data_IF_423795347836
#
_entry.id   IF_423795347836
#
_cell.length_a   1.000
_cell.length_b   1.000
_cell.length_c   1.000
_cell.angle_alpha   90.00
_cell.angle_beta   90.00
_cell.angle_gamma   90.00
#
_symmetry.space_group_name_H-M   'P 1'
#
loop_
_entity.id
_entity.type
_entity.pdbx_description
1 polymer ?
#
# COMPACT_ATOMS: atom_id res chain seq x y z
N UNK A 1 16.07 36.03 -59.95
CA UNK A 1 15.45 36.11 -58.70
C UNK A 1 15.04 37.10 -57.88
N UNK A 2 14.09 37.89 -57.87
CA UNK A 2 13.64 38.74 -56.68
C UNK A 2 14.08 37.72 -55.79
N UNK A 3 14.89 38.09 -54.23
CA UNK A 3 15.46 37.32 -53.41
C UNK A 3 14.55 37.78 -52.10
N UNK A 4 13.57 37.18 -51.63
CA UNK A 4 12.07 37.76 -50.29
C UNK A 4 13.55 37.84 -48.61
N UNK A 5 13.33 38.72 -48.98
CA UNK A 5 13.69 39.32 -47.49
C UNK A 5 12.91 38.84 -46.48
N UNK A 6 12.98 37.53 -45.90
CA UNK A 6 11.98 37.05 -44.75
C UNK A 6 12.40 37.62 -43.39
N UNK A 7 13.94 38.15 -43.29
CA UNK A 7 14.24 38.53 -41.83
C UNK A 7 13.52 39.57 -41.79
N UNK A 8 13.12 40.79 -42.92
CA UNK A 8 13.42 42.33 -43.00
C UNK A 8 11.94 42.24 -42.99
N UNK A 9 10.66 40.86 -43.13
CA UNK A 9 9.52 40.88 -43.52
C UNK A 9 9.02 40.69 -41.96
N UNK A 10 9.67 39.83 -40.75
CA UNK A 10 9.11 39.49 -39.72
C UNK A 10 9.33 41.07 -38.95
N UNK A 11 10.46 41.80 -39.15
CA UNK A 11 10.19 43.26 -38.40
C UNK A 11 9.06 44.00 -38.79
N UNK A 12 8.76 43.74 -39.85
CA UNK A 12 7.70 44.44 -40.35
C UNK A 12 6.30 44.57 -39.54
N UNK A 13 5.40 45.87 -39.24
CA UNK A 13 3.88 45.61 -38.38
C UNK A 13 3.15 44.84 -39.64
N UNK A 14 1.97 44.33 -38.73
CA UNK A 14 0.92 43.40 -39.51
C UNK A 14 0.59 43.65 -40.74
N UNK A 15 0.26 44.90 -40.80
CA UNK A 15 -0.77 45.42 -41.69
C UNK A 15 0.50 45.52 -42.88
N UNK A 16 1.74 45.92 -42.74
CA UNK A 16 2.71 46.05 -44.02
C UNK A 16 2.98 44.81 -44.40
N UNK A 17 2.98 43.76 -43.51
CA UNK A 17 3.67 42.56 -44.03
C UNK A 17 2.83 41.72 -45.39
N UNK A 18 1.10 42.30 -44.57
CA UNK A 18 0.00 41.55 -45.73
C UNK A 18 -0.10 42.45 -46.86
N UNK A 19 0.69 43.17 -47.17
CA UNK A 19 0.67 44.19 -48.62
C UNK A 19 2.06 43.72 -49.38
N UNK A 20 2.88 43.71 -48.10
CA UNK A 20 4.29 43.14 -48.85
C UNK A 20 4.14 41.56 -48.93
N UNK A 21 3.25 40.57 -48.95
CA UNK A 21 2.56 39.39 -49.20
C UNK A 21 2.03 39.25 -50.77
N UNK A 22 0.73 40.29 -50.65
CA UNK A 22 0.21 40.56 -51.96
C UNK A 22 0.76 40.99 -52.90
N UNK A 23 1.58 42.02 -52.65
CA UNK A 23 2.82 42.90 -53.35
C UNK A 23 4.09 41.51 -54.13
N UNK A 24 4.22 40.97 -53.75
CA UNK A 24 5.16 39.87 -53.83
C UNK A 24 4.81 38.54 -54.62
N UNK A 25 3.16 38.43 -54.22
CA UNK A 25 2.47 37.33 -54.83
C UNK A 25 2.18 37.83 -56.44
N UNK A 26 1.44 38.79 -56.40
CA UNK A 26 0.94 39.84 -57.74
C UNK A 26 2.22 39.83 -58.61
N UNK A 27 3.88 39.98 -58.16
CA UNK A 27 4.77 40.16 -59.23
C UNK A 27 4.82 38.57 -59.50
N UNK A 28 4.69 37.67 -58.28
CA UNK A 28 5.36 36.47 -59.25
C UNK A 28 4.45 35.66 -60.09
N UNK A 29 3.52 36.13 -59.85
CA UNK A 29 1.80 35.94 -60.95
C UNK A 29 2.29 36.34 -62.38
N UNK A 30 3.00 37.58 -62.65
CA UNK A 30 3.39 38.11 -63.42
C UNK A 30 4.35 37.63 -64.36
N UNK A 31 5.47 36.79 -63.64
CA UNK A 31 6.68 36.68 -64.34
C UNK A 31 6.79 35.23 -63.73
N UNK A 32 6.47 33.60 -63.92
CA UNK A 32 6.02 32.77 -63.05
C UNK A 32 7.59 31.93 -63.19
N UNK A 33 7.84 32.05 -63.94
CA UNK A 33 9.43 30.87 -64.58
C UNK A 33 10.49 31.53 -63.58
N UNK A 34 10.42 32.89 -62.80
CA UNK A 34 11.75 33.15 -62.34
C UNK A 34 11.23 33.03 -60.67
N UNK A 35 10.24 32.92 -60.10
CA UNK A 35 9.49 33.12 -58.82
C UNK A 35 9.91 32.27 -57.90
N UNK A 36 10.29 32.44 -56.49
CA UNK A 36 10.51 31.98 -55.19
C UNK A 36 9.21 31.68 -54.74
N UNK A 37 8.63 30.60 -55.08
CA UNK A 37 7.06 30.77 -54.50
C UNK A 37 6.98 29.76 -53.04
N UNK A 38 7.91 29.29 -52.69
CA UNK A 38 7.96 29.28 -51.33
C UNK A 38 8.00 29.91 -50.28
N UNK A 39 9.59 30.83 -50.83
CA UNK A 39 8.80 32.39 -50.20
C UNK A 39 8.16 33.40 -50.29
N UNK A 40 7.22 33.25 -50.93
CA UNK A 40 6.38 33.87 -51.29
C UNK A 40 4.97 33.30 -50.41
N UNK A 41 5.26 31.92 -50.37
CA UNK A 41 4.13 30.94 -49.38
C UNK A 41 4.54 31.45 -48.05
N UNK A 42 6.04 31.48 -47.43
CA UNK A 42 6.39 31.73 -45.97
C UNK A 42 5.80 33.32 -45.46
N UNK A 43 6.24 33.89 -46.60
CA UNK A 43 5.49 35.92 -46.18
C UNK A 43 3.89 35.74 -46.02
N UNK A 44 3.13 34.93 -47.50
CA UNK A 44 1.44 34.83 -46.70
C UNK A 44 1.14 33.91 -45.59
N UNK A 45 1.83 33.01 -45.34
CA UNK A 45 1.91 32.10 -44.00
C UNK A 45 2.02 33.81 -42.75
N UNK A 46 3.15 34.42 -42.76
CA UNK A 46 3.40 35.47 -41.37
C UNK A 46 2.57 36.68 -41.93
N UNK A 47 2.45 36.50 -42.82
CA UNK A 47 0.65 38.15 -43.41
C UNK A 47 -0.28 37.62 -42.57
N UNK A 48 -0.78 36.30 -43.10
CA UNK A 48 -1.87 36.17 -41.51
C UNK A 48 -2.24 36.48 -40.25
N UNK A 49 -3.23 37.42 -40.23
CA UNK A 49 -2.89 37.30 -38.49
C UNK A 49 -2.84 35.70 -37.68
N UNK A 50 -1.60 35.56 -37.25
CA UNK A 50 -1.72 34.70 -36.01
C UNK A 50 -3.04 34.67 -35.39
N UNK A 51 -3.49 33.15 -35.73
CA UNK A 51 -5.45 32.71 -34.83
C UNK A 51 -5.02 33.52 -33.25
N UNK A 52 -5.29 34.35 -32.66
CA UNK A 52 -5.36 34.56 -31.42
C UNK A 52 -6.63 33.19 -31.32
N UNK A 53 -5.64 32.36 -30.56
CA UNK A 53 -6.93 31.41 -29.57
C UNK A 53 -7.85 32.29 -28.81
N UNK A 54 -8.35 33.22 -29.45
CA UNK A 54 -9.37 34.27 -28.80
C UNK A 54 -11.28 33.83 -28.82
N UNK A 55 -11.05 33.25 -27.31
CA UNK A 55 -12.64 33.15 -27.01
C UNK A 55 -13.92 33.66 -27.83
N UNK A 56 -13.73 32.53 -29.04
CA UNK A 56 -14.92 31.81 -29.29
C UNK A 56 -14.88 30.39 -29.05
N UNK A 57 -15.49 30.33 -28.18
CA UNK A 57 -15.71 28.79 -27.49
C UNK A 57 -16.76 28.12 -28.74
N UNK A 58 -16.59 27.56 -29.45
CA UNK A 58 -17.51 26.75 -30.18
C UNK A 58 -18.43 26.27 -28.86
N UNK A 59 -19.64 26.75 -28.86
CA UNK A 59 -20.53 25.30 -27.88
C UNK A 59 -20.28 24.44 -28.31
N UNK A 60 -19.69 23.13 -27.77
CA UNK A 60 -19.75 21.86 -27.53
C UNK A 60 -20.85 21.42 -27.46
N UNK A 61 -21.46 20.92 -28.45
CA UNK A 61 -23.02 20.07 -28.44
C UNK A 61 -23.63 19.79 -26.74
N UNK A 62 -24.50 20.33 -26.19
CA UNK A 62 -24.43 19.36 -25.21
C UNK A 62 -24.18 17.87 -25.30
N UNK A 63 -23.26 17.43 -24.76
CA UNK A 63 -23.53 15.42 -24.33
C UNK A 63 -22.00 14.96 -24.92
N UNK A 64 -20.72 15.55 -25.12
CA UNK A 64 -19.29 15.24 -25.56
C UNK A 64 -18.71 14.64 -24.62
N UNK A 65 -18.42 15.43 -23.70
CA UNK A 65 -17.65 15.16 -22.55
C UNK A 65 -18.20 14.57 -21.24
N UNK A 66 -18.35 13.18 -20.84
CA UNK A 66 -18.39 12.76 -19.30
C UNK A 66 -17.81 12.88 -17.85
N UNK A 67 -18.85 13.75 -17.41
CA UNK A 67 -18.26 14.59 -16.28
C UNK A 67 -17.37 14.07 -15.49
N UNK A 68 -17.59 12.55 -15.74
CA UNK A 68 -16.19 11.46 -14.71
C UNK A 68 -15.18 11.35 -15.28
N UNK A 69 -15.15 11.64 -16.66
CA UNK A 69 -14.16 11.36 -17.14
C UNK A 69 -12.64 12.38 -16.88
N UNK A 70 -11.79 11.65 -16.31
CA UNK A 70 -9.92 12.79 -16.24
C UNK A 70 -9.82 12.89 -17.33
N UNK A 71 -9.97 13.68 -18.22
CA UNK A 71 -9.51 14.31 -19.17
C UNK A 71 -8.37 15.08 -19.07
N UNK A 72 -6.72 14.47 -19.17
CA UNK A 72 -5.75 14.87 -19.33
C UNK A 72 -5.65 16.32 -19.61
N UNK A 73 -4.98 17.77 -18.53
CA UNK A 73 -5.06 18.97 -18.57
C UNK A 73 -3.60 19.28 -18.99
N UNK A 74 -3.02 19.94 -20.01
CA UNK A 74 -1.94 19.27 -20.48
C UNK A 74 -1.31 20.61 -19.25
N UNK A 75 0.04 20.59 -18.83
CA UNK A 75 0.55 21.68 -18.16
C UNK A 75 0.91 23.05 -18.67
N UNK A 76 0.69 23.27 -20.09
CA UNK A 76 0.67 24.36 -20.95
C UNK A 76 -0.21 25.28 -20.29
N UNK A 77 -1.59 24.76 -20.47
CA UNK A 77 -3.10 25.33 -19.73
C UNK A 77 -3.14 25.12 -18.43
N UNK A 78 -2.39 24.79 -17.81
CA UNK A 78 -2.24 25.17 -16.23
C UNK A 78 -1.76 26.80 -15.93
N UNK A 79 -1.31 27.64 -17.02
CA UNK A 79 -1.02 28.94 -16.63
C UNK A 79 -2.24 29.33 -17.42
N UNK A 80 -3.27 29.42 -18.22
CA UNK A 80 -4.10 29.73 -18.60
C UNK A 80 -5.84 29.34 -18.50
N UNK A 81 -5.31 28.64 -17.31
CA UNK A 81 -6.91 27.87 -16.28
C UNK A 81 -6.99 29.42 -15.60
N UNK A 82 -7.81 29.83 -15.64
CA UNK A 82 -8.36 30.79 -15.02
C UNK A 82 -8.62 30.74 -13.52
N UNK A 83 -9.53 31.77 -12.65
CA UNK A 83 -9.95 30.97 -11.29
C UNK A 83 -10.62 29.36 -11.95
N UNK A 84 -10.46 28.18 -10.92
CA UNK A 84 -11.19 27.06 -11.35
C UNK A 84 -12.20 27.23 -10.74
N UNK A 85 -13.46 26.38 -11.08
CA UNK A 85 -14.85 26.39 -10.60
C UNK A 85 -14.90 25.55 -9.49
N UNK A 86 -15.57 25.95 -8.30
CA UNK A 86 -15.26 25.30 -6.78
C UNK A 86 -16.78 25.00 -6.72
N UNK A 87 -16.30 23.51 -6.76
CA UNK A 87 -17.51 22.42 -5.76
C UNK A 87 -17.42 22.73 -4.67
N UNK A 88 -18.53 22.90 -4.04
CA UNK A 88 -19.04 22.77 -2.86
C UNK A 88 -20.19 21.49 -1.89
N UNK A 89 -19.12 20.43 -1.18
CA UNK A 89 -19.73 19.16 -1.06
C UNK A 89 -20.22 18.97 0.45
N UNK A 90 -21.37 18.47 0.41
CA UNK A 90 -22.13 18.80 1.92
C UNK A 90 -21.92 16.74 2.02
N UNK A 91 -21.45 16.14 3.04
CA UNK A 91 -21.07 15.14 3.40
C UNK A 91 -22.38 14.56 4.52
N UNK A 92 -22.70 13.37 4.37
CA UNK A 92 -24.03 12.80 5.68
C UNK A 92 -23.42 13.44 7.05
N UNK A 93 -22.77 13.69 7.45
CA UNK A 93 -21.87 14.02 8.80
C UNK A 93 -22.35 15.85 8.77
N UNK A 94 -22.86 16.31 7.97
CA UNK A 94 -22.69 17.79 7.71
C UNK A 94 -21.37 18.44 7.63
N UNK A 95 -21.09 18.10 7.52
CA UNK A 95 -19.47 18.32 7.29
C UNK A 95 -19.53 19.33 5.44
N UNK A 96 -19.05 20.35 5.64
CA UNK A 96 -19.20 21.15 4.30
C UNK A 96 -17.45 21.01 3.91
N UNK A 97 -17.35 20.66 2.27
CA UNK A 97 -15.79 21.01 2.14
C UNK A 97 -16.16 22.12 0.30
N UNK A 98 -15.22 22.97 0.39
CA UNK A 98 -15.38 23.57 -0.82
C UNK A 98 -13.93 23.28 -1.58
N UNK A 99 -14.19 22.49 -2.94
CA UNK A 99 -12.84 22.01 -3.56
C UNK A 99 -12.90 22.50 -5.21
N UNK A 100 -11.74 22.79 -5.62
CA UNK A 100 -11.34 22.83 -6.90
C UNK A 100 -11.90 22.02 -8.04
N UNK A 101 -12.89 22.07 -8.81
CA UNK A 101 -12.98 21.40 -9.59
C UNK A 101 -11.62 21.50 -10.91
N UNK A 102 -11.01 21.49 -10.81
CA UNK A 102 -9.89 21.80 -12.36
C UNK A 102 -10.56 21.12 -13.63
N UNK A 103 -10.71 22.37 -13.83
CA UNK A 103 -11.51 21.75 -15.41
C UNK A 103 -11.01 22.67 -16.36
N UNK A 104 -10.67 22.32 -17.82
CA UNK A 104 -10.48 23.47 -19.11
C UNK A 104 -11.77 24.45 -19.27
N UNK A 105 -10.79 25.74 -19.35
CA UNK A 105 -12.11 26.68 -20.08
C UNK A 105 -13.12 25.99 -21.65
N UNK A 106 -14.36 26.31 -21.40
CA UNK A 106 -14.75 25.84 -22.19
C UNK A 106 -15.56 24.37 -22.02
N UNK A 107 -14.81 23.78 -21.46
CA UNK A 107 -14.86 22.04 -20.79
C UNK A 107 -16.02 22.21 -19.78
N UNK A 108 -17.17 20.95 -19.88
CA UNK A 108 -17.77 20.96 -18.69
C UNK A 108 -17.02 20.77 -17.43
N UNK A 109 -17.79 21.18 -16.11
CA UNK A 109 -17.27 20.69 -14.67
C UNK A 109 -16.88 19.23 -14.87
N UNK A 110 -15.58 19.07 -14.43
CA UNK A 110 -14.48 17.77 -14.00
C UNK A 110 -14.98 17.38 -12.62
N UNK A 111 -16.32 17.23 -12.34
CA UNK A 111 -16.74 16.55 -11.11
C UNK A 111 -15.97 15.48 -10.18
N UNK A 112 -15.78 14.70 -11.48
CA UNK A 112 -15.01 13.21 -10.67
C UNK A 112 -13.81 13.97 -9.94
N UNK A 113 -12.62 14.54 -10.92
CA UNK A 113 -11.73 15.25 -9.94
C UNK A 113 -12.02 16.24 -8.66
N UNK A 114 -12.66 17.11 -9.15
CA UNK A 114 -13.36 17.98 -7.85
C UNK A 114 -13.44 17.06 -6.61
N UNK A 115 -14.54 16.00 -6.54
CA UNK A 115 -14.82 15.06 -5.46
C UNK A 115 -13.84 14.50 -5.04
N UNK A 116 -12.49 14.30 -5.50
CA UNK A 116 -10.98 13.77 -5.23
C UNK A 116 -10.84 14.67 -4.54
N UNK A 117 -10.48 15.62 -5.06
CA UNK A 117 -9.92 16.86 -3.90
C UNK A 117 -10.66 17.00 -2.95
N UNK A 118 -11.83 16.97 -3.24
CA UNK A 118 -12.96 17.45 -1.76
C UNK A 118 -12.62 16.22 -0.92
N UNK A 119 -12.46 14.56 -0.86
CA UNK A 119 -12.12 13.83 -0.30
C UNK A 119 -10.79 13.80 -0.02
N UNK A 120 -9.73 14.35 -0.45
CA UNK A 120 -8.51 14.46 0.65
C UNK A 120 -8.73 16.03 1.30
N UNK A 121 -9.45 16.85 0.91
CA UNK A 121 -9.45 18.21 2.01
C UNK A 121 -10.33 17.35 3.20
N UNK A 122 -11.15 16.75 3.11
CA UNK A 122 -11.77 16.03 4.30
C UNK A 122 -11.33 15.21 5.22
N UNK A 123 -10.52 14.81 4.65
CA UNK A 123 -9.09 13.31 4.86
C UNK A 123 -8.25 14.63 5.87
N UNK A 124 -7.92 15.54 5.13
CA UNK A 124 -7.03 16.36 5.12
C UNK A 124 -7.46 16.99 7.06
N UNK A 125 -8.10 17.51 7.03
CA UNK A 125 -9.35 18.47 8.27
C UNK A 125 -8.84 16.86 9.11
N UNK A 126 -9.73 16.35 9.24
CA UNK A 126 -9.72 14.93 10.38
C UNK A 126 -8.06 15.03 10.75
N UNK A 127 -7.16 14.41 9.51
CA UNK A 127 -5.93 13.75 10.62
C UNK A 127 -5.32 15.03 10.85
N UNK A 128 -5.36 16.41 10.33
CA UNK A 128 -4.84 17.46 11.30
C UNK A 128 -5.42 17.71 12.88
N UNK A 129 -6.62 16.88 13.05
CA UNK A 129 -6.89 17.56 14.27
C UNK A 129 -6.48 16.06 15.25
N UNK A 130 -5.84 14.88 14.71
CA UNK A 130 -5.01 14.21 15.22
C UNK A 130 -3.39 14.22 15.14
N UNK A 131 -2.99 15.68 14.61
CA UNK A 131 -1.60 16.07 14.70
C UNK A 131 -0.76 15.49 13.69
N UNK A 132 -1.27 14.83 12.57
CA UNK A 132 -1.00 14.56 10.90
C UNK A 132 -0.61 15.78 9.67
N UNK A 133 0.42 15.66 9.46
CA UNK A 133 0.58 16.85 8.49
C UNK A 133 -0.61 16.22 7.10
N UNK A 134 -0.92 17.01 5.94
CA UNK A 134 -2.16 16.83 5.55
C UNK A 134 -1.91 16.21 4.80
N UNK A 135 -1.16 15.31 4.03
CA UNK A 135 -0.70 14.11 2.44
C UNK A 135 -0.13 12.97 4.01
N UNK A 136 -0.13 13.00 4.84
CA UNK A 136 0.80 11.50 5.50
C UNK A 136 -0.32 11.08 5.96
N UNK A 137 -0.76 9.83 5.89
CA UNK A 137 -1.54 9.00 6.89
C UNK A 137 -3.13 9.58 6.98
N UNK A 138 -3.52 10.52 5.73
CA UNK A 138 -4.65 10.99 5.93
C UNK A 138 -5.84 9.90 4.93
N UNK A 139 -5.06 9.33 3.95
CA UNK A 139 -6.00 7.82 2.98
C UNK A 139 -6.06 6.81 4.22
N UNK A 140 -6.34 6.84 5.01
CA UNK A 140 -6.73 5.85 5.87
C UNK A 140 -8.05 6.18 6.59
N UNK A 141 -8.51 7.50 6.57
CA UNK A 141 -9.75 8.08 7.10
C UNK A 141 -10.81 7.63 5.82
N UNK A 142 -11.94 7.23 6.41
CA UNK A 142 -13.13 6.65 5.61
C UNK A 142 -13.79 8.16 5.19
N UNK A 143 -14.39 8.46 4.56
CA UNK A 143 -14.97 9.52 3.92
C UNK A 143 -16.90 9.35 4.11
N UNK A 144 -17.81 10.38 4.60
CA UNK A 144 -19.09 9.67 4.58
C UNK A 144 -19.53 9.84 3.16
N UNK A 145 -20.98 9.17 3.24
CA UNK A 145 -21.76 9.67 1.84
C UNK A 145 -22.33 10.89 1.60
N UNK A 146 -21.62 11.63 0.32
CA UNK A 146 -22.49 12.97 -0.42
C UNK A 146 -23.95 12.79 0.22
N UNK A 147 -24.39 14.25 0.52
CA UNK A 147 -25.73 14.16 0.43
C UNK A 147 -25.90 15.46 -0.58
N UNK A 148 -24.75 16.20 -1.00
CA UNK A 148 -24.78 17.21 -1.78
C UNK A 148 -24.05 17.67 -2.38
N UNK A 149 -23.93 18.00 -3.91
CA UNK A 149 -22.45 18.35 -4.57
C UNK A 149 -22.90 19.73 -5.41
N UNK A 150 -22.45 20.61 -5.76
CA UNK A 150 -23.02 21.99 -6.42
C UNK A 150 -22.21 22.56 -6.40
N UNK A 151 -21.76 23.37 -8.05
CA UNK A 151 -20.95 24.23 -8.43
C UNK A 151 -21.11 25.34 -8.06
N UNK A 152 -20.46 26.18 -7.24
CA UNK A 152 -20.16 27.77 -6.49
C UNK A 152 -20.44 28.63 -7.88
N UNK A 153 -19.71 28.21 -9.08
CA UNK A 153 -19.70 28.72 -9.82
C UNK A 153 -21.01 28.94 -10.79
N UNK A 154 -21.53 28.17 -11.10
CA UNK A 154 -22.91 27.56 -11.97
C UNK A 154 -23.82 27.29 -11.70
N UNK A 155 -24.33 27.14 -10.22
CA UNK A 155 -25.46 27.03 -9.78
C UNK A 155 -25.83 24.85 -9.58
N UNK A 156 -24.75 24.47 -10.80
CA UNK A 156 -24.86 23.43 -11.19
C UNK A 156 -25.30 22.33 -10.19
N UNK A 157 -26.05 21.54 -10.15
CA UNK A 157 -26.00 20.32 -8.67
C UNK A 157 -25.95 18.73 -9.38
N UNK A 158 -25.56 18.05 -8.65
CA UNK A 158 -25.03 16.88 -8.99
C UNK A 158 -25.54 15.71 -8.49
N UNK A 159 -26.53 15.35 -9.38
CA UNK A 159 -26.80 13.77 -8.63
C UNK A 159 -26.22 13.00 -6.82
N UNK A 160 -26.62 12.64 -5.80
CA UNK A 160 -26.09 12.93 -4.72
C UNK A 160 -25.52 11.00 -4.91
N UNK A 161 -27.30 10.29 -5.80
CA UNK A 161 -26.85 8.92 -5.74
C UNK A 161 -25.88 8.64 -6.73
N UNK A 162 -25.79 9.33 -7.85
CA UNK A 162 -24.90 9.12 -9.33
C UNK A 162 -23.53 9.68 -8.59
N UNK A 163 -23.00 10.56 -7.79
CA UNK A 163 -21.61 10.93 -7.00
C UNK A 163 -21.57 9.69 -5.67
N UNK A 164 -22.20 9.40 -5.10
CA UNK A 164 -22.09 8.12 -4.24
C UNK A 164 -21.64 6.54 -4.46
N UNK A 165 -22.16 6.17 -5.71
CA UNK A 165 -22.14 5.55 -6.42
C UNK A 165 -20.53 5.45 -7.52
N UNK A 166 -19.97 6.25 -7.92
CA UNK A 166 -19.07 6.38 -8.82
C UNK A 166 -17.74 6.49 -8.12
N UNK A 167 -18.08 7.03 -6.53
CA UNK A 167 -16.82 7.32 -5.62
C UNK A 167 -16.68 6.24 -4.77
N UNK A 168 -17.60 5.51 -4.31
CA UNK A 168 -17.71 4.20 -3.34
C UNK A 168 -16.25 3.70 -2.85
N UNK A 169 -15.47 3.69 -3.99
CA UNK A 169 -14.42 2.99 -3.66
C UNK A 169 -13.28 3.80 -2.94
N UNK A 170 -13.40 5.52 -3.62
CA UNK A 170 -12.57 6.38 -3.21
C UNK A 170 -12.56 6.91 -1.41
N UNK A 171 -13.70 6.62 -1.30
CA UNK A 171 -14.38 6.96 0.48
C UNK A 171 -14.12 5.74 0.89
N UNK A 172 -13.71 4.75 0.97
CA UNK A 172 -12.98 3.84 1.70
C UNK A 172 -12.57 4.19 2.35
N UNK A 173 -12.25 3.91 3.94
CA UNK A 173 -10.86 4.04 5.05
C UNK A 173 -11.33 3.13 5.85
N UNK A 174 -10.11 3.30 6.83
CA UNK A 174 -10.42 2.48 8.42
C UNK A 174 -10.84 2.95 9.34
N UNK A 175 -10.76 4.35 9.41
CA UNK A 175 -10.55 5.27 10.54
C UNK A 175 -12.43 5.58 10.15
N UNK A 176 -13.32 5.43 10.75
CA UNK A 176 -14.91 5.81 10.54
C UNK A 176 -14.93 7.03 11.78
N UNK A 177 -14.71 8.07 11.35
CA UNK A 177 -14.73 9.26 12.65
C UNK A 177 -16.00 9.62 12.95
N UNK A 178 -17.21 9.23 12.16
CA UNK A 178 -18.15 9.66 11.99
C UNK A 178 -19.12 8.45 13.40
N UNK A 179 -18.76 7.24 13.05
CA UNK A 179 -18.94 5.94 13.80
C UNK A 179 -18.36 6.08 14.86
N UNK A 180 -17.16 6.22 15.17
CA UNK A 180 -16.34 6.69 16.59
C UNK A 180 -17.29 7.43 17.46
N UNK A 181 -17.84 8.43 16.93
CA UNK A 181 -18.41 9.73 17.38
C UNK A 181 -19.41 9.25 18.39
N UNK A 182 -20.18 8.50 18.04
CA UNK A 182 -21.10 7.98 19.01
C UNK A 182 -20.47 7.26 20.17
N UNK A 183 -19.24 6.53 20.04
CA UNK A 183 -19.01 5.41 20.60
C UNK A 183 -18.06 6.23 21.68
N UNK A 184 -17.40 7.62 21.47
CA UNK A 184 -16.62 8.45 22.11
C UNK A 184 -17.47 9.52 22.99
N UNK A 185 -18.48 9.62 22.25
CA UNK A 185 -19.74 10.13 23.41
C UNK A 185 -20.07 9.96 25.02
N UNK A 186 -19.63 8.89 25.28
CA UNK A 186 -19.84 8.35 26.46
C UNK A 186 -18.80 8.18 27.27
N UNK A 187 -17.57 9.04 26.89
CA UNK A 187 -16.33 9.17 27.55
C UNK A 187 -16.09 10.69 27.87
N UNK A 188 -15.62 10.88 29.07
CA UNK A 188 -15.15 12.54 29.24
C UNK A 188 -14.28 13.19 28.58
N UNK A 189 -14.61 14.49 28.54
CA UNK A 189 -13.36 15.10 28.09
C UNK A 189 -11.94 15.45 28.77
N UNK A 190 -12.16 15.68 29.98
CA UNK A 190 -10.76 15.45 30.92
C UNK A 190 -11.50 14.34 31.74
N UNK A 191 -9.88 14.03 31.93
CA UNK A 191 -10.34 12.34 33.25
C UNK A 191 -8.62 12.92 33.91
N UNK A 192 -9.26 12.30 35.07
CA UNK A 192 -8.06 12.63 36.01
C UNK A 192 -6.93 11.11 35.92
N UNK A 193 -5.53 11.76 36.60
CA UNK A 193 -4.81 11.04 36.39
C UNK A 193 -4.96 9.68 35.94
N UNK A 194 -4.88 9.77 34.55
CA UNK A 194 -4.28 8.31 33.47
C UNK A 194 -5.80 7.62 33.14
N UNK A 195 -6.98 8.63 33.34
CA UNK A 195 -8.11 7.80 32.89
C UNK A 195 -8.16 8.07 31.16
N UNK A 196 -8.76 7.43 30.45
CA UNK A 196 -9.10 7.72 28.98
C UNK A 196 -9.56 8.57 28.35
N UNK A 197 -9.50 9.56 28.09
CA UNK A 197 -10.27 10.97 27.32
C UNK A 197 -10.43 10.10 26.00
N UNK A 198 -11.72 11.10 25.78
CA UNK A 198 -12.15 11.34 24.21
C UNK A 198 -11.64 11.40 23.29
N UNK A 199 -10.51 12.52 23.92
CA UNK A 199 -9.15 12.86 22.71
C UNK A 199 -8.71 11.87 22.65
N UNK A 200 -7.87 10.86 23.44
CA UNK A 200 -7.27 9.82 23.47
C UNK A 200 -7.73 8.74 22.95
N UNK A 201 -9.17 8.42 22.90
CA UNK A 201 -9.83 7.66 22.29
C UNK A 201 -9.58 7.76 20.98
N UNK A 202 -10.14 9.05 20.33
CA UNK A 202 -9.89 8.70 18.82
C UNK A 202 -8.57 8.40 18.05
N UNK A 203 -7.73 9.18 19.27
CA UNK A 203 -6.11 9.13 18.21
C UNK A 203 -5.75 8.20 18.52
N UNK A 204 -6.22 7.28 19.23
CA UNK A 204 -6.06 5.90 19.51
C UNK A 204 -6.18 4.46 18.30
N UNK A 205 -7.72 4.94 18.06
CA UNK A 205 -8.55 4.64 16.93
C UNK A 205 -7.53 4.81 15.55
N UNK A 206 -6.99 6.26 15.63
CA UNK A 206 -6.80 6.74 14.30
C UNK A 206 -5.21 6.16 13.87
N UNK A 207 -4.76 6.46 15.16
CA UNK A 207 -3.07 5.88 14.90
C UNK A 207 -3.34 4.41 14.58
N UNK A 208 -4.21 3.28 15.31
CA UNK A 208 -4.08 2.25 14.82
C UNK A 208 -4.46 1.95 13.50
N UNK A 209 -5.52 2.84 13.03
CA UNK A 209 -5.87 2.80 11.55
C UNK A 209 -4.92 3.07 10.67
N UNK A 210 -4.54 4.08 10.88
CA UNK A 210 -2.91 4.41 9.75
C UNK A 210 -1.98 3.55 10.12
N UNK A 211 -1.40 2.69 10.83
CA UNK A 211 -0.69 1.35 10.88
C UNK A 211 -1.02 0.72 10.18
N UNK A 212 -2.44 0.17 10.39
CA UNK A 212 -2.44 -0.98 9.75
C UNK A 212 -2.88 -0.42 8.14
N UNK A 213 -3.43 0.56 7.84
CA UNK A 213 -3.05 1.34 6.24
C UNK A 213 -1.60 1.20 5.76
N UNK A 214 -0.57 1.54 6.82
CA UNK A 214 0.77 1.23 5.89
C UNK A 214 1.69 0.08 5.91
N UNK A 215 0.85 -0.91 7.01
CA UNK A 215 1.29 -2.35 6.83
C UNK A 215 0.82 -2.56 5.42
N UNK A 216 -0.76 -2.72 5.50
CA UNK A 216 -1.25 -3.09 3.79
C UNK A 216 -0.71 -2.58 2.71
N UNK A 217 -0.08 -1.38 2.84
CA UNK A 217 0.62 -0.80 1.73
C UNK A 217 1.90 -1.06 1.33
N UNK A 218 2.45 -2.26 2.32
CA UNK A 218 3.38 -3.17 2.13
C UNK A 218 4.54 -2.02 2.92
N UNK A 219 4.71 -2.02 3.95
CA UNK A 219 5.62 -2.00 5.17
C UNK A 219 6.66 -3.36 4.87
N UNK A 220 7.78 -2.89 4.95
CA UNK A 220 8.62 -3.60 5.11
C UNK A 220 8.80 -4.72 6.98
N UNK A 221 9.51 -5.64 6.70
CA UNK A 221 9.29 -6.74 7.87
C UNK A 221 9.36 -6.22 9.12
N UNK A 222 10.57 -5.25 9.66
CA UNK A 222 11.14 -4.47 10.39
C UNK A 222 10.03 -3.88 10.68
N UNK A 223 9.41 -2.48 9.87
CA UNK A 223 8.51 -1.63 9.94
C UNK A 223 7.04 -2.18 10.18
N UNK A 224 6.92 -3.15 9.51
CA UNK A 224 5.45 -3.92 9.80
C UNK A 224 5.35 -4.24 11.42
N UNK A 225 6.74 -4.78 11.64
CA UNK A 225 6.86 -5.30 13.61
C UNK A 225 6.75 -3.89 14.15
N UNK A 226 7.42 -2.90 14.16
CA UNK A 226 7.12 -1.95 14.79
C UNK A 226 5.74 -1.04 14.66
N UNK A 227 5.07 -1.09 13.81
CA UNK A 227 4.17 -0.86 13.79
C UNK A 227 2.62 -1.63 14.04
N UNK A 228 2.99 -2.98 14.35
CA UNK A 228 2.21 -4.19 15.04
C UNK A 228 2.36 -4.15 16.35
N UNK A 229 3.25 -3.64 16.96
CA UNK A 229 3.82 -2.97 18.48
C UNK A 229 3.32 -1.86 18.80
N UNK A 230 3.12 -1.17 18.09
CA UNK A 230 2.35 0.22 17.96
C UNK A 230 0.76 -0.24 18.12
N UNK A 231 0.21 -0.91 17.68
CA UNK A 231 -1.22 -1.68 17.29
C UNK A 231 -1.03 -1.41 18.59
N UNK A 232 -0.69 -3.20 19.02
CA UNK A 232 -1.11 -3.38 20.42
C UNK A 232 -0.83 -3.34 21.62
N UNK A 233 -0.09 -1.63 21.74
CA UNK A 233 -0.19 -0.88 22.91
C UNK A 233 -1.56 0.36 22.74
N UNK A 234 -1.74 0.54 21.60
CA UNK A 234 -2.93 1.69 21.58
C UNK A 234 -4.38 0.87 22.16
N UNK A 235 -3.77 -0.27 21.75
CA UNK A 235 -5.23 -1.72 21.97
C UNK A 235 -5.46 -1.63 23.67
N UNK A 236 -4.25 -1.54 24.03
CA UNK A 236 -3.75 -2.24 25.10
C UNK A 236 -4.25 -0.89 26.04
N UNK A 237 -4.14 0.37 25.41
CA UNK A 237 -4.57 1.88 26.31
C UNK A 237 -5.90 2.10 26.21
N UNK A 238 -6.53 1.88 25.07
CA UNK A 238 -8.33 2.07 24.62
C UNK A 238 -8.44 0.75 25.38
N UNK A 239 -8.13 0.04 25.80
CA UNK A 239 -8.69 -1.56 26.99
C UNK A 239 -8.74 -0.94 27.97
N UNK A 240 -8.22 0.28 28.46
CA UNK A 240 -7.99 0.97 29.91
C UNK A 240 -6.81 0.96 30.76
N UNK A 241 -5.79 0.10 29.95
CA UNK A 241 -4.37 -0.03 30.68
C UNK A 241 -3.72 0.91 30.47
N UNK A 242 -3.09 1.02 31.66
CA UNK A 242 -2.30 2.34 32.49
C UNK A 242 -1.05 2.86 31.53
N UNK A 243 -0.56 3.84 31.28
CA UNK A 243 1.23 3.67 30.27
C UNK A 243 1.77 2.93 31.08
N UNK A 244 1.94 2.78 32.18
CA UNK A 244 3.01 2.25 33.20
C UNK A 244 3.13 0.84 32.93
N UNK A 245 1.69 0.17 32.86
CA UNK A 245 1.62 -0.74 32.83
C UNK A 245 1.64 -1.62 31.57
N UNK A 246 1.51 -1.12 30.20
CA UNK A 246 2.23 -1.09 29.27
C UNK A 246 3.63 -0.83 29.05
N UNK A 247 4.21 0.03 29.54
CA UNK A 247 5.88 -0.22 29.37
C UNK A 247 6.25 -1.32 30.34
N UNK A 248 5.68 -1.63 31.59
CA UNK A 248 6.16 -2.82 32.39
C UNK A 248 6.02 -4.04 31.56
N UNK A 249 5.03 -4.26 30.60
CA UNK A 249 5.09 -5.39 29.67
C UNK A 249 5.43 -5.52 28.22
N UNK A 250 5.98 -4.11 28.07
CA UNK A 250 6.95 -3.87 27.10
C UNK A 250 8.38 -4.63 27.25
N UNK A 251 8.19 -4.07 28.77
CA UNK A 251 9.78 -4.45 29.28
C UNK A 251 10.06 -6.07 29.60
N UNK A 252 8.72 -6.72 29.77
CA UNK A 252 8.54 -8.34 30.45
C UNK A 252 8.72 -8.67 28.80
N UNK A 253 8.05 -8.06 27.64
CA UNK A 253 8.62 -9.34 26.73
C UNK A 253 10.00 -8.93 25.92
N UNK A 254 10.41 -8.32 25.89
CA UNK A 254 12.11 -7.13 25.48
C UNK A 254 12.61 -9.05 26.92
N UNK A 255 12.66 -8.75 27.82
CA UNK A 255 13.45 -9.67 28.76
C UNK A 255 13.19 -11.17 28.29
N UNK A 256 11.92 -11.66 28.26
CA UNK A 256 11.79 -12.79 27.90
C UNK A 256 12.32 -12.98 26.28
N UNK A 257 12.22 -12.39 25.37
CA UNK A 257 13.00 -12.45 24.28
C UNK A 257 14.52 -12.80 24.48
N UNK A 258 15.04 -12.15 25.27
CA UNK A 258 16.26 -12.17 25.81
C UNK A 258 16.92 -13.47 26.52
N UNK A 259 15.90 -13.83 27.77
CA UNK A 259 16.31 -15.10 28.23
C UNK A 259 16.12 -15.97 27.11
N UNK A 260 15.29 -16.39 25.80
CA UNK A 260 15.23 -17.18 25.00
C UNK A 260 16.78 -17.51 24.17
N UNK A 261 16.55 -15.80 23.83
CA UNK A 261 18.09 -15.84 22.74
C UNK A 261 19.49 -16.25 23.31
N UNK A 262 19.84 -16.41 24.78
CA UNK A 262 20.34 -16.40 25.74
C UNK A 262 20.60 -18.30 25.91
N UNK A 263 19.29 -18.91 26.40
CA UNK A 263 19.10 -20.08 26.13
C UNK A 263 19.05 -20.48 25.13
N UNK A 264 19.07 -20.01 23.79
CA UNK A 264 19.57 -20.91 22.30
C UNK A 264 20.98 -20.81 22.42
N UNK A 265 21.28 -19.74 22.31
CA UNK A 265 23.23 -19.52 22.65
C UNK A 265 23.43 -20.37 23.50
N UNK A 266 23.33 -20.67 24.26
CA UNK A 266 23.73 -21.48 25.53
C UNK A 266 23.60 -23.31 25.04
N UNK A 267 22.47 -23.63 24.38
CA UNK A 267 22.33 -24.89 24.01
C UNK A 267 23.08 -25.15 23.06
N UNK A 268 23.10 -23.84 21.74
CA UNK A 268 24.01 -24.26 20.47
C UNK A 268 25.62 -24.02 20.85
N UNK A 269 25.96 -23.36 22.08
CA UNK A 269 27.35 -23.67 22.63
C UNK A 269 27.96 -25.03 22.88
N UNK A 270 26.60 -25.57 23.61
CA UNK A 270 26.59 -27.15 24.80
C UNK A 270 26.61 -28.07 23.32
N UNK A 271 25.70 -27.58 22.26
CA UNK A 271 25.81 -28.63 21.39
C UNK A 271 27.12 -29.04 20.43
N UNK A 272 27.82 -27.68 20.46
CA UNK A 272 28.96 -27.83 19.87
C UNK A 272 30.50 -28.19 20.43
N UNK A 273 30.16 -28.20 21.81
CA UNK A 273 30.69 -29.14 22.96
C UNK A 273 30.77 -30.30 22.75
N UNK A 274 29.82 -31.01 22.97
CA UNK A 274 29.51 -32.14 22.30
C UNK A 274 29.71 -32.74 20.96
N UNK A 275 29.52 -32.11 20.03
CA UNK A 275 30.19 -32.63 18.76
C UNK A 275 31.47 -32.56 18.75
N UNK A 276 32.65 -31.47 19.55
CA UNK A 276 33.69 -31.45 19.70
C UNK A 276 34.24 -33.10 20.31
N UNK A 277 33.51 -33.02 21.47
CA UNK A 277 34.01 -34.61 22.29
C UNK A 277 33.89 -35.66 21.64
N UNK A 278 32.75 -36.24 20.46
CA UNK A 278 32.16 -37.19 19.72
C UNK A 278 33.30 -36.98 18.70
N UNK A 279 33.95 -36.18 17.83
CA UNK A 279 34.96 -35.80 17.01
C UNK A 279 36.46 -36.21 17.56
N UNK A 280 36.63 -36.04 18.83
CA UNK A 280 37.65 -36.25 19.80
C UNK A 280 37.49 -37.86 19.85
N UNK A 281 36.77 -38.49 20.46
CA UNK A 281 36.44 -39.33 20.78
C UNK A 281 36.76 -40.86 19.44
N UNK A 282 35.84 -40.12 18.52
CA UNK A 282 36.03 -40.71 17.15
C UNK A 282 37.47 -40.88 16.59
N UNK A 283 38.29 -39.61 16.89
CA UNK A 283 39.80 -39.88 16.34
C UNK A 283 40.57 -40.54 17.45
N UNK A 284 40.75 -40.39 18.49
CA UNK A 284 41.00 -41.62 19.55
C UNK A 284 40.62 -42.88 19.10
N UNK A 285 39.60 -43.49 19.50
CA UNK A 285 39.34 -44.41 18.62
C UNK A 285 39.81 -45.11 17.26
N UNK A 286 40.00 -44.14 16.48
CA UNK A 286 40.60 -44.34 14.98
C UNK A 286 41.98 -44.63 15.07
N UNK A 287 42.31 -43.83 16.21
CA UNK A 287 44.10 -44.16 17.05
C UNK A 287 44.39 -44.95 17.54
N UNK A 288 43.23 -45.74 18.32
CA UNK A 288 43.67 -47.34 18.80
C UNK A 288 43.25 -47.96 17.80
N UNK A 289 42.51 -48.38 17.19
CA UNK A 289 42.23 -49.29 16.08
C UNK A 289 43.59 -49.34 15.01
N UNK A 290 44.21 -48.31 14.53
CA UNK A 290 45.14 -48.50 13.95
C UNK A 290 46.86 -48.82 14.64
N UNK A 291 46.49 -48.56 16.14
CA UNK A 291 47.46 -49.17 17.01
C UNK A 291 47.81 -50.57 17.30
N UNK A 292 46.23 -51.52 17.64
CA UNK A 292 45.90 -52.66 17.49
C UNK A 292 46.45 -53.52 16.87
N UNK A 293 46.70 -53.06 15.54
CA UNK A 293 47.60 -54.61 14.56
C UNK A 293 49.14 -54.35 14.82
N UNK A 294 49.70 -53.47 15.29
CA UNK A 294 51.39 -53.33 15.90
C UNK A 294 51.45 -54.31 17.25
N UNK A 295 49.73 -54.24 18.32
CA UNK A 295 50.22 -54.66 19.54
C UNK A 295 50.02 -56.17 18.77
N UNK A 296 49.66 -56.88 18.24
CA UNK A 296 48.71 -58.33 18.01
C UNK A 296 50.59 -58.86 17.32
N UNK A 297 51.60 -58.15 16.70
CA UNK A 297 52.42 -58.59 16.14
C UNK A 297 53.44 -58.74 16.85
N UNK A 298 53.36 -58.30 18.24
CA UNK A 298 54.11 -58.44 19.55
C UNK A 298 53.79 -59.37 20.07
N UNK A 299 52.60 -59.95 20.41
CA UNK A 299 52.15 -61.01 21.55
C UNK A 299 52.12 -62.38 20.34
N UNK A 300 52.57 -62.00 19.19
CA UNK A 300 52.58 -63.59 17.92
C UNK A 300 53.84 -63.86 18.51
N UNK A 301 54.95 -62.58 18.16
CA UNK A 301 56.37 -63.25 18.62
C UNK A 301 56.31 -63.67 19.91
N UNK A 302 55.84 -63.49 21.02
CA UNK A 302 55.76 -64.07 22.41
C UNK A 302 55.17 -65.88 22.77
N UNK A 303 54.72 -65.79 21.68
CA UNK A 303 53.43 -67.53 22.21
C UNK A 303 54.00 -68.42 21.06
N UNK A 304 55.86 -68.53 21.14
CA UNK A 304 56.64 -69.75 20.84
C UNK A 304 57.42 -70.32 21.37
N UNK A 305 56.53 -71.35 22.43
CA UNK A 305 57.44 -72.38 23.24
C UNK A 305 56.39 -73.12 24.09
N UNK A 306 55.79 -73.92 23.79
CA UNK A 306 55.24 -74.98 24.85
C UNK A 306 54.67 -75.27 25.45
N UNK A 307 52.88 -76.42 25.76
CA UNK A 307 52.79 -77.82 25.80
C UNK A 307 51.53 -78.01 25.35
N UNK A 308 52.18 -78.78 24.46
CA UNK A 308 50.36 -79.66 24.51
C UNK A 308 50.13 -80.34 25.87
N UNK A 309 48.88 -80.82 25.92
CA UNK A 309 48.10 -82.16 25.98
C UNK A 309 46.17 -81.55 26.35
N UNK A 310 45.57 -82.13 25.14
CA UNK A 310 44.74 -83.32 25.13
C UNK A 310 43.81 -83.61 26.10
N UNK A 311 42.79 -83.51 25.83
CA UNK A 311 41.23 -84.06 26.33
C UNK A 311 40.11 -83.92 25.23
N UNK A 312 39.61 -84.69 24.62
CA UNK A 312 38.09 -84.84 24.12
C UNK A 312 37.79 -85.92 24.94
N UNK A 313 36.33 -86.25 24.95
CA UNK A 313 35.05 -85.31 24.70
C UNK A 313 33.86 -85.22 25.52
N UNK A 314 32.68 -84.96 24.89
CA UNK A 314 31.45 -85.54 24.76
C UNK A 314 30.12 -84.96 24.99
N UNK A 315 29.02 -85.30 23.52
CA UNK A 315 27.48 -85.05 22.94
C UNK A 315 26.86 -84.00 23.86
N UNK A 316 26.15 -83.67 22.93
CA UNK A 316 24.44 -83.53 23.06
C UNK A 316 24.07 -82.62 23.70
N UNK A 317 22.63 -81.95 23.25
CA UNK A 317 21.62 -81.97 22.37
C UNK A 317 21.11 -80.59 22.42
N UNK A 318 19.88 -81.14 21.39
CA UNK A 318 18.96 -79.94 21.39
C UNK A 318 18.73 -78.54 20.70
N UNK A 319 18.08 -78.85 19.47
CA UNK A 319 17.24 -78.39 18.49
C UNK A 319 16.70 -76.80 18.10
N UNK A 320 15.83 -75.81 17.41
CA UNK A 320 15.98 -75.23 16.97
C UNK A 320 14.63 -74.57 17.40
N UNK A 321 14.20 -73.04 17.53
CA UNK A 321 13.14 -72.78 17.31
C UNK A 321 13.32 -71.21 16.81
N UNK A 322 12.36 -71.16 16.00
CA UNK A 322 11.87 -70.70 14.64
C UNK A 322 11.56 -69.04 15.59
N UNK A 323 11.79 -68.21 14.47
CA UNK A 323 11.31 -66.81 14.55
C UNK A 323 9.75 -66.53 14.61
N UNK A 324 9.41 -65.65 15.61
CA UNK A 324 7.90 -65.19 15.69
C UNK A 324 8.08 -63.43 15.54
N UNK A 325 7.18 -62.58 14.55
CA UNK A 325 6.64 -61.92 13.97
C UNK A 325 6.17 -61.30 15.29
N UNK A 326 6.05 -59.87 15.39
CA UNK A 326 4.78 -59.27 15.87
C UNK A 326 5.52 -57.63 16.73
N UNK A 327 5.64 -56.48 15.87
CA UNK A 327 4.32 -55.68 16.10
C UNK A 327 3.81 -54.97 17.48
N UNK A 328 4.56 -53.89 17.87
CA UNK A 328 4.01 -52.48 18.44
C UNK A 328 5.76 -52.08 18.49
N UNK A 329 5.84 -50.82 18.18
CA UNK A 329 4.67 -49.61 18.11
C UNK A 329 5.26 -48.00 17.09
N UNK A 330 5.04 -47.44 15.88
CA UNK A 330 5.55 -46.40 15.59
C UNK A 330 5.83 -45.14 17.01
N UNK A 331 6.79 -44.99 17.16
CA UNK A 331 7.47 -43.91 18.00
C UNK A 331 6.59 -42.63 17.06
N UNK A 332 5.99 -41.99 17.48
CA UNK A 332 5.73 -40.29 17.10
C UNK A 332 6.58 -39.67 16.94
N UNK A 333 7.29 -39.50 15.79
CA UNK A 333 8.29 -38.40 14.95
C UNK A 333 7.44 -37.42 15.19
N UNK A 334 7.83 -36.30 15.84
CA UNK A 334 7.12 -34.98 16.83
C UNK A 334 7.14 -34.25 15.13
N UNK A 335 6.39 -33.71 14.52
CA UNK A 335 6.92 -32.86 13.44
C UNK A 335 8.05 -31.57 14.09
N UNK A 336 8.53 -31.15 13.43
CA UNK A 336 9.09 -30.17 13.17
C UNK A 336 8.24 -28.83 12.74
N UNK A 337 9.12 -27.46 13.92
CA UNK A 337 8.44 -26.28 14.42
C UNK A 337 8.50 -25.64 13.11
N UNK A 338 8.11 -26.37 11.83
CA UNK A 338 8.20 -25.26 10.57
C UNK A 338 7.05 -25.66 9.33
N UNK A 339 5.76 -25.44 10.25
CA UNK A 339 3.91 -25.68 9.66
C UNK A 339 3.40 -25.33 10.48
N UNK A 340 3.20 -24.11 10.90
CA UNK A 340 1.93 -23.58 11.82
C UNK A 340 1.54 -22.01 11.24
N UNK A 341 1.50 -21.89 10.73
CA UNK A 341 0.96 -20.63 10.34
C UNK A 341 -0.15 -20.71 9.09
N UNK A 342 -0.70 -21.84 8.39
CA UNK A 342 -1.78 -21.70 7.48
C UNK A 342 -3.09 -22.45 7.93
N UNK A 343 -4.48 -21.92 7.75
CA UNK A 343 -5.90 -22.75 8.02
C UNK A 343 -6.13 -22.88 9.60
N UNK A 344 -6.76 -21.41 9.82
CA UNK A 344 -8.08 -21.98 10.48
C UNK A 344 -8.36 -20.59 10.64
N UNK A 345 -9.20 -19.85 10.05
CA UNK A 345 -11.00 -19.64 9.94
C UNK A 345 -11.90 -19.31 8.55
N UNK A 346 -11.81 -20.76 7.89
CA UNK A 346 -13.34 -20.65 7.35
C UNK A 346 -13.95 -21.14 7.77
N UNK A 347 -15.20 -20.62 8.49
CA UNK A 347 -16.53 -20.50 8.57
C UNK A 347 -16.88 -19.49 8.44
N UNK A 348 -17.67 -19.76 7.46
CA UNK A 348 -19.20 -18.60 6.56
C UNK A 348 -19.67 -18.24 8.05
N UNK A 349 -19.94 -16.79 8.25
CA UNK A 349 -21.25 -16.53 8.61
C UNK A 349 -22.17 -16.04 7.89
N UNK A 350 -23.74 -16.24 7.64
CA UNK A 350 -24.57 -16.23 6.10
C UNK A 350 -24.74 -14.91 6.48
N UNK A 351 -24.80 -14.14 4.81
CA UNK A 351 -25.50 -13.15 4.30
C UNK A 351 -26.70 -12.87 4.60
N UNK A 352 -26.91 -11.29 5.96
CA UNK A 352 -27.82 -10.92 6.13
C UNK A 352 -28.62 -10.64 4.69
N UNK A 353 -29.77 -11.49 3.94
CA UNK A 353 -30.55 -10.65 3.52
C UNK A 353 -31.57 -9.98 3.29
N UNK A 354 -30.50 -8.33 3.12
CA UNK A 354 -31.90 -7.08 3.47
C UNK A 354 -33.30 -7.44 3.26
N UNK A 355 -33.84 -7.02 3.86
CA UNK A 355 -35.51 -7.03 3.75
C UNK A 355 -35.72 -6.61 2.64
N UNK A 356 -36.85 -6.78 1.70
CA UNK A 356 -37.10 -6.26 0.54
C UNK A 356 -38.28 -5.29 1.40
N UNK A 357 -38.03 -3.91 1.02
CA UNK A 357 -39.17 -3.13 1.52
C UNK A 357 -40.38 -3.13 0.81
N UNK A 358 -41.80 -2.92 1.19
CA UNK A 358 -42.66 -2.87 -0.02
C UNK A 358 -42.69 -1.98 -0.42
N UNK A 359 -43.07 -1.68 -2.41
CA UNK A 359 -43.38 -0.90 -2.53
C UNK A 359 -44.85 0.10 -1.89
N UNK A 360 -44.63 1.19 -1.50
CA UNK A 360 -45.90 1.91 -1.19
C UNK A 360 -46.33 2.87 -1.97
N UNK A 361 -47.41 1.96 -2.57
CA UNK A 361 -47.93 2.48 -4.08
C UNK A 361 -48.37 4.23 -3.11
N UNK A 362 -48.05 5.33 -4.47
CA UNK A 362 -48.74 6.46 -4.85
C UNK A 362 -50.05 6.42 -4.76
N UNK A 363 -50.94 6.72 -3.66
CA UNK A 363 -52.46 7.49 -3.92
C UNK A 363 -51.97 8.98 -4.34
N UNK A 364 -52.71 9.41 -5.30
CA UNK A 364 -52.72 10.49 -5.81
C UNK A 364 -54.15 11.12 -5.14
N UNK A 365 -54.25 11.99 -4.71
CA UNK A 365 -55.34 13.00 -4.26
C UNK A 365 -54.70 14.55 -4.40
#
# INVERSE_FOLDING_TARGET
MQQVDLIAAKAAKATERRALAILAYDNATANPDGANWRGIADLLRLALPAQKAGSGAAKIPDGAADPWADYVIPASATKKLGKSPIIVVTFACGAVVRAPAVSLPGKPVNIGRGLRVAFAFYRARIAREFGKASAIGSDCVAVPSIISAICDATGAEYPAEECNARTAEYRRGRFDHVALSAEASALPETAEAGGLTRADFYRGHYLIASAEAEILAGADEERAAELGAQIADYRSRLGGMAWLEIEARRRAIVRAAEAEAKAAAKAEAEAGRRAEQEAEARAAAAKAEAEAPRLRLVADNSAGVETAAASLPDTADSLPVAPAPNSAAPIPVAPSRAARFLASSSLGAPRPSLPVAPLCAIRAS
#
